data_IF_953594723152
#
_entry.id   IF_953594723152
#
_cell.length_a   1.000
_cell.length_b   1.000
_cell.length_c   1.000
_cell.angle_alpha   90.00
_cell.angle_beta   90.00
_cell.angle_gamma   90.00
#
_symmetry.space_group_name_H-M   'P 1'
#
loop_
_entity.id
_entity.type
_entity.pdbx_description
1 polymer ?
#
# COMPACT_ATOMS: atom_id res chain seq x y z
N UNK A 1 -31.12 -1.50 -14.00
CA UNK A 1 -31.03 -1.11 -12.41
C UNK A 1 -29.09 -1.79 -11.88
N UNK A 2 -29.07 -0.74 -11.26
CA UNK A 2 -27.29 -1.18 -11.00
C UNK A 2 -27.36 -1.26 -9.70
N UNK A 3 -27.22 -2.86 -9.63
CA UNK A 3 -27.19 -3.50 -8.07
C UNK A 3 -26.14 -3.03 -6.96
N UNK A 4 -26.15 -2.86 -5.96
CA UNK A 4 -25.56 -2.08 -4.79
C UNK A 4 -24.05 -2.88 -4.59
N UNK A 5 -23.92 -3.93 -5.19
CA UNK A 5 -22.41 -4.79 -5.68
C UNK A 5 -21.65 -3.93 -5.99
N UNK A 6 -21.86 -2.59 -6.39
CA UNK A 6 -20.62 -2.19 -6.95
C UNK A 6 -20.02 -0.89 -6.16
N UNK A 7 -20.43 -1.18 -5.10
CA UNK A 7 -20.18 0.21 -4.05
C UNK A 7 -18.61 0.07 -3.15
N UNK A 8 -18.01 -1.47 -3.84
CA UNK A 8 -16.91 -1.85 -3.03
C UNK A 8 -15.78 -1.91 -3.68
N UNK A 9 -15.62 -2.05 -5.46
CA UNK A 9 -14.82 -1.95 -6.30
C UNK A 9 -13.82 -1.07 -5.92
N UNK A 10 -12.79 -1.11 -5.09
CA UNK A 10 -11.92 -0.86 -5.05
C UNK A 10 -10.97 -1.15 -6.77
N UNK A 11 -10.47 -0.03 -6.93
CA UNK A 11 -9.49 -0.07 -8.01
C UNK A 11 -8.66 -1.25 -7.80
N UNK A 12 -8.68 -2.62 -8.31
CA UNK A 12 -7.87 -3.75 -7.74
C UNK A 12 -6.27 -2.74 -8.71
N UNK A 13 -5.94 -2.85 -7.35
CA UNK A 13 -4.16 -2.14 -7.73
C UNK A 13 -3.22 -3.22 -8.52
N UNK A 14 -3.36 -2.51 -9.37
CA UNK A 14 -2.83 -3.33 -10.88
C UNK A 14 -1.52 -3.76 -10.43
N UNK A 15 -1.31 -5.15 -10.10
CA UNK A 15 -0.55 -5.95 -9.06
C UNK A 15 1.03 -5.70 -10.18
N UNK A 16 1.63 -4.68 -9.63
CA UNK A 16 3.00 -4.27 -10.46
C UNK A 16 3.93 -5.47 -10.09
N UNK A 17 4.19 -6.28 -11.43
CA UNK A 17 5.41 -7.41 -11.43
C UNK A 17 6.15 -7.46 -10.59
N UNK A 18 6.57 -5.97 -9.79
CA UNK A 18 7.51 -6.61 -9.12
C UNK A 18 7.35 -6.38 -7.68
N UNK A 19 6.38 -6.44 -6.90
CA UNK A 19 5.82 -6.86 -5.90
C UNK A 19 5.68 -8.82 -5.88
N UNK A 20 6.29 -9.19 -6.72
CA UNK A 20 6.58 -10.96 -6.74
C UNK A 20 7.66 -10.68 -6.55
N UNK A 21 8.77 -9.78 -6.83
CA UNK A 21 10.27 -9.76 -6.51
C UNK A 21 10.56 -9.71 -5.14
N UNK A 22 9.94 -9.15 -4.29
CA UNK A 22 10.03 -8.32 -3.44
C UNK A 22 10.69 -9.13 -2.20
N UNK A 23 10.21 -11.09 -2.01
CA UNK A 23 10.94 -11.66 -1.59
C UNK A 23 12.29 -12.00 -1.84
N UNK A 24 12.55 -12.10 -3.12
CA UNK A 24 14.32 -11.81 -3.59
C UNK A 24 14.96 -10.68 -3.17
N UNK A 25 14.76 -9.74 -3.18
CA UNK A 25 15.00 -8.30 -2.80
C UNK A 25 15.54 -8.55 -1.11
N UNK A 26 14.43 -8.71 -0.68
CA UNK A 26 14.81 -9.20 0.85
C UNK A 26 15.79 -10.52 1.77
N UNK A 27 16.05 -11.69 0.59
CA UNK A 27 16.72 -12.18 1.15
C UNK A 27 18.06 -11.57 0.58
N UNK A 28 18.32 -10.89 -0.54
CA UNK A 28 19.52 -10.34 -0.81
C UNK A 28 19.76 -9.26 0.21
N UNK A 29 18.89 -8.76 0.71
CA UNK A 29 19.04 -7.84 1.82
C UNK A 29 19.50 -8.24 3.31
N UNK A 30 19.16 -9.67 2.90
CA UNK A 30 19.09 -10.32 4.54
C UNK A 30 21.27 -10.48 4.53
N UNK A 31 21.39 -11.09 3.19
CA UNK A 31 22.83 -11.47 2.88
C UNK A 31 23.63 -10.37 3.42
N UNK A 32 23.47 -8.87 2.56
CA UNK A 32 23.92 -8.00 2.48
C UNK A 32 24.12 -7.69 4.34
N UNK A 33 22.82 -7.61 5.14
CA UNK A 33 22.73 -7.24 6.54
C UNK A 33 23.63 -8.52 7.13
N UNK A 34 23.81 -9.83 6.81
CA UNK A 34 24.78 -10.75 7.47
C UNK A 34 25.91 -10.39 7.38
N UNK A 35 26.53 -9.99 6.21
CA UNK A 35 27.81 -9.33 5.79
C UNK A 35 27.92 -8.49 6.26
N UNK A 36 27.27 -7.09 6.46
CA UNK A 36 28.00 -6.13 6.86
C UNK A 36 27.91 -6.35 8.86
N UNK A 37 26.92 -7.23 9.38
CA UNK A 37 27.18 -7.57 11.38
C UNK A 37 28.73 -8.13 11.37
N UNK A 38 28.53 -9.44 10.24
CA UNK A 38 29.87 -9.89 10.37
C UNK A 38 31.64 -8.93 10.47
N UNK A 39 31.09 -8.19 9.62
CA UNK A 39 32.45 -6.67 9.38
C UNK A 39 32.32 -6.14 10.65
N UNK A 40 31.28 -5.37 10.95
CA UNK A 40 31.23 -4.66 12.19
C UNK A 40 31.12 -5.60 13.70
N UNK A 41 30.75 -6.71 13.69
CA UNK A 41 30.58 -7.26 14.84
C UNK A 41 32.09 -7.05 16.02
N UNK A 42 33.17 -7.84 15.16
CA UNK A 42 34.50 -7.41 15.90
C UNK A 42 35.16 -5.99 16.39
N UNK A 43 34.43 -5.13 15.49
CA UNK A 43 34.97 -3.63 15.60
C UNK A 43 34.04 -3.49 16.85
N UNK A 44 32.78 -3.57 17.49
CA UNK A 44 32.04 -2.86 18.28
C UNK A 44 32.48 -4.15 19.42
N UNK A 45 33.10 -5.34 19.46
CA UNK A 45 32.88 -6.46 20.85
C UNK A 45 34.31 -5.61 21.31
N UNK A 46 35.75 -5.41 20.44
CA UNK A 46 36.85 -4.73 21.03
C UNK A 46 36.67 -3.25 21.37
N UNK A 47 35.96 -2.88 21.02
CA UNK A 47 35.49 -1.08 21.91
C UNK A 47 34.69 -1.26 22.99
N UNK A 48 33.78 -2.42 23.16
CA UNK A 48 32.84 -2.23 24.72
C UNK A 48 33.98 -3.24 25.58
N UNK A 49 34.74 -4.41 25.04
CA UNK A 49 35.41 -5.16 25.98
C UNK A 49 36.51 -4.21 26.43
N UNK A 50 36.97 -3.36 25.88
CA UNK A 50 37.94 -2.28 26.19
C UNK A 50 37.64 -1.40 27.16
N UNK A 51 36.15 -1.29 27.17
CA UNK A 51 35.31 -0.51 28.92
C UNK A 51 34.78 -1.14 29.49
N UNK A 52 34.62 -2.40 29.43
CA UNK A 52 33.81 -3.44 30.70
C UNK A 52 34.83 -4.15 30.67
N UNK A 53 36.22 -4.18 30.57
CA UNK A 53 37.06 -5.42 31.01
C UNK A 53 36.59 -7.31 31.24
N UNK A 54 35.89 -7.41 29.90
CA UNK A 54 35.34 -8.71 30.39
C UNK A 54 36.19 -9.78 30.39
N UNK A 55 35.70 -11.45 30.56
CA UNK A 55 36.58 -12.30 31.14
C UNK A 55 36.54 -12.95 29.67
N UNK A 56 37.62 -13.71 29.80
CA UNK A 56 38.42 -14.02 28.32
C UNK A 56 36.90 -15.35 27.81
N UNK A 57 36.05 -15.93 28.71
CA UNK A 57 36.03 -17.10 28.53
C UNK A 57 34.24 -16.57 27.83
N UNK A 58 34.26 -15.29 28.36
CA UNK A 58 32.99 -14.66 27.33
C UNK A 58 32.52 -14.03 26.16
N UNK A 59 34.42 -13.84 25.50
CA UNK A 59 34.24 -12.52 24.68
C UNK A 59 33.72 -13.79 23.17
N UNK A 60 34.10 -15.15 22.88
CA UNK A 60 33.30 -15.23 21.32
C UNK A 60 31.69 -15.51 22.09
N UNK A 61 31.17 -15.57 23.51
CA UNK A 61 29.53 -15.78 23.64
C UNK A 61 29.25 -14.15 23.13
N UNK A 62 29.98 -13.29 23.43
CA UNK A 62 29.75 -11.66 23.29
C UNK A 62 29.84 -10.92 21.46
N UNK A 63 30.88 -11.65 21.36
CA UNK A 63 30.62 -11.32 19.97
C UNK A 63 29.68 -12.18 18.89
N UNK A 64 29.18 -12.91 18.98
CA UNK A 64 27.88 -13.58 18.36
C UNK A 64 26.76 -12.84 18.77
N UNK A 65 26.73 -12.48 20.16
CA UNK A 65 25.59 -11.41 20.53
C UNK A 65 25.51 -10.05 19.94
N UNK A 66 26.68 -9.68 19.70
CA UNK A 66 26.98 -7.87 19.21
C UNK A 66 26.55 -8.35 17.77
N UNK A 67 26.58 -9.43 17.25
CA UNK A 67 26.54 -9.67 15.44
C UNK A 67 25.14 -9.38 15.54
N UNK A 68 24.71 -10.63 16.01
CA UNK A 68 22.89 -10.19 16.33
C UNK A 68 22.22 -8.97 16.74
N UNK A 69 22.61 -8.23 17.21
CA UNK A 69 22.03 -6.76 17.68
C UNK A 69 22.73 -6.43 16.63
N UNK A 70 23.54 -6.20 15.78
CA UNK A 70 23.72 -5.04 14.88
C UNK A 70 23.17 -5.47 13.69
N UNK A 71 22.75 -6.83 13.46
CA UNK A 71 21.63 -7.65 12.60
C UNK A 71 20.50 -6.93 12.93
N UNK A 72 19.63 -7.29 13.82
CA UNK A 72 18.32 -6.63 14.19
C UNK A 72 18.26 -4.92 14.23
N UNK A 73 19.23 -4.19 14.63
CA UNK A 73 19.30 -2.90 14.62
C UNK A 73 18.97 -2.50 12.77
N UNK A 74 20.14 -3.32 12.18
CA UNK A 74 19.63 -3.01 10.68
C UNK A 74 18.49 -2.98 10.00
N UNK A 75 18.07 -4.19 9.90
CA UNK A 75 16.67 -4.99 9.69
C UNK A 75 15.64 -3.48 10.81
N UNK A 76 15.77 -2.98 11.62
CA UNK A 76 15.09 -2.22 11.95
C UNK A 76 15.30 -0.81 11.07
N UNK A 77 16.02 -0.51 11.26
CA UNK A 77 16.45 1.18 10.28
C UNK A 77 15.79 0.63 8.59
N UNK A 78 15.90 -0.42 8.51
CA UNK A 78 14.87 -0.41 7.04
C UNK A 78 13.77 -0.64 6.65
N UNK A 79 13.20 -1.62 7.70
CA UNK A 79 11.45 -1.55 8.05
C UNK A 79 11.23 -0.34 8.23
N UNK A 80 11.83 0.98 8.86
CA UNK A 80 11.96 2.19 8.90
C UNK A 80 11.89 3.03 7.95
N UNK A 81 13.17 2.91 7.12
CA UNK A 81 13.19 3.63 5.87
C UNK A 81 11.73 2.88 4.71
N UNK A 82 11.59 1.71 4.62
CA UNK A 82 10.43 1.04 3.97
C UNK A 82 9.44 1.91 4.18
N UNK A 83 8.71 1.78 5.52
CA UNK A 83 7.78 2.24 6.56
C UNK A 83 7.59 3.70 5.97
N UNK A 84 8.62 4.58 5.85
CA UNK A 84 8.49 6.09 5.66
C UNK A 84 8.15 6.14 4.03
N UNK A 85 9.06 5.19 2.69
CA UNK A 85 8.67 5.44 2.02
C UNK A 85 7.49 5.10 1.53
N UNK A 86 6.82 4.08 1.95
CA UNK A 86 5.69 3.33 2.15
C UNK A 86 4.39 4.43 1.62
N UNK A 87 3.69 4.41 0.69
CA UNK A 87 2.72 6.06 0.47
C UNK A 87 1.33 5.39 1.35
N UNK A 88 1.21 6.22 2.12
CA UNK A 88 0.59 6.81 3.32
C UNK A 88 -0.92 6.05 2.12
N UNK A 89 -2.11 5.53 3.11
CA UNK A 89 -3.15 4.77 2.10
C UNK A 89 -3.70 6.32 1.90
N UNK A 90 -4.20 6.45 0.80
CA UNK A 90 -4.88 7.98 0.25
C UNK A 90 -6.19 7.91 0.52
N UNK A 91 -6.52 7.14 1.58
CA UNK A 91 -8.16 7.03 2.05
C UNK A 91 -8.54 7.37 3.14
N UNK A 92 -8.34 8.36 4.05
CA UNK A 92 -9.07 8.61 5.19
C UNK A 92 -10.10 9.05 4.83
N UNK A 93 -11.27 8.57 4.52
CA UNK A 93 -12.17 9.10 3.65
C UNK A 93 -13.26 10.20 5.22
N UNK A 94 -13.00 11.64 4.66
CA UNK A 94 -13.58 12.68 5.28
C UNK A 94 -14.62 12.34 5.18
N UNK A 95 -15.66 12.95 5.99
CA UNK A 95 -17.26 12.21 6.03
C UNK A 95 -17.52 13.94 4.83
N UNK A 96 -16.66 14.60 4.99
CA UNK A 96 -16.85 15.91 3.95
C UNK A 96 -16.53 14.99 2.74
N UNK A 97 -16.07 14.34 2.26
CA UNK A 97 -15.53 13.60 0.83
C UNK A 97 -16.66 12.70 0.29
N UNK A 98 -16.99 12.06 1.04
CA UNK A 98 -18.28 11.37 1.31
C UNK A 98 -19.58 12.10 0.83
N UNK A 99 -19.87 12.96 1.54
CA UNK A 99 -21.07 14.01 1.22
C UNK A 99 -20.93 14.66 -0.21
N UNK A 100 -19.56 14.78 -0.51
CA UNK A 100 -19.57 15.26 -2.08
C UNK A 100 -19.50 14.67 -3.01
N UNK A 101 -19.38 13.28 -2.75
CA UNK A 101 -19.26 12.12 -3.90
C UNK A 101 -20.91 11.78 -3.80
N UNK A 102 -21.67 11.70 -2.65
CA UNK A 102 -23.49 11.57 -2.66
C UNK A 102 -23.97 12.42 -3.22
N UNK A 103 -23.25 13.44 -3.27
CA UNK A 103 -24.24 14.91 -4.15
C UNK A 103 -23.97 14.71 -5.45
N UNK A 104 -22.59 14.72 -5.79
CA UNK A 104 -22.18 14.45 -7.16
C UNK A 104 -23.50 12.60 -8.19
N UNK A 105 -23.48 12.32 -7.03
CA UNK A 105 -23.98 11.01 -7.55
C UNK A 105 -25.56 11.04 -7.77
N UNK A 106 -26.03 12.19 -7.05
CA UNK A 106 -27.61 12.53 -7.01
C UNK A 106 -28.07 13.39 -7.81
N UNK A 107 -26.91 14.39 -8.34
CA UNK A 107 -26.98 15.08 -9.33
C UNK A 107 -27.20 14.37 -10.75
N UNK A 108 -26.04 13.24 -11.14
CA UNK A 108 -25.92 12.73 -12.26
C UNK A 108 -27.07 11.49 -12.66
N UNK A 109 -27.47 11.13 -11.42
CA UNK A 109 -28.97 9.78 -11.84
C UNK A 109 -30.14 10.87 -12.24
N UNK A 110 -30.20 11.94 -11.40
CA UNK A 110 -31.29 13.46 -11.65
C UNK A 110 -30.89 13.49 -13.42
N UNK A 111 -29.83 13.73 -13.73
CA UNK A 111 -29.91 14.32 -14.85
C UNK A 111 -30.15 13.42 -16.44
N UNK A 112 -29.47 11.79 -16.22
CA UNK A 112 -29.84 10.70 -16.17
C UNK A 112 -30.75 10.50 -17.14
N UNK A 113 -31.85 10.65 -15.37
CA UNK A 113 -33.45 10.27 -15.49
C UNK A 113 -33.73 11.26 -16.23
N UNK A 114 -33.66 12.35 -16.44
CA UNK A 114 -34.02 13.76 -17.17
C UNK A 114 -33.66 13.17 -18.49
N UNK A 115 -32.55 13.03 -19.29
CA UNK A 115 -32.61 12.24 -20.45
C UNK A 115 -33.40 11.41 -20.75
N UNK A 116 -33.56 10.08 -20.12
CA UNK A 116 -33.80 9.50 -20.37
C UNK A 116 -35.91 9.54 -20.83
N UNK A 117 -36.28 10.47 -19.78
CA UNK A 117 -37.40 10.84 -20.07
C UNK A 117 -37.57 11.72 -20.98
N UNK A 118 -36.88 12.54 -21.93
CA UNK A 118 -37.18 13.70 -22.74
C UNK A 118 -36.72 12.02 -24.36
N UNK A 119 -35.95 11.23 -24.41
CA UNK A 119 -36.10 10.29 -25.08
C UNK A 119 -37.30 9.52 -25.91
N UNK A 120 -37.94 9.46 -24.35
CA UNK A 120 -39.13 8.56 -24.50
C UNK A 120 -40.41 9.50 -24.62
N UNK A 121 -39.93 10.98 -24.13
CA UNK A 121 -41.17 11.73 -25.08
C UNK A 121 -40.94 11.80 -26.49
N UNK A 122 -39.76 11.93 -26.93
CA UNK A 122 -39.67 12.31 -28.87
C UNK A 122 -40.33 10.85 -29.67
N UNK A 123 -39.68 9.48 -29.13
CA UNK A 123 -39.72 8.27 -29.17
C UNK A 123 -41.43 8.14 -29.21
N UNK A 124 -42.36 8.24 -28.22
CA UNK A 124 -43.85 8.72 -28.36
C UNK A 124 -44.54 9.62 -29.26
N UNK A 125 -43.65 10.81 -29.29
CA UNK A 125 -44.35 11.98 -30.75
C UNK A 125 -43.83 10.65 -31.79
N UNK A 126 -42.76 10.46 -32.04
CA UNK A 126 -42.41 10.04 -33.09
C UNK A 126 -43.45 8.56 -33.98
N UNK A 127 -44.01 7.97 -33.01
CA UNK A 127 -44.95 6.65 -33.14
C UNK A 127 -46.25 7.43 -33.57
N UNK A 128 -46.96 8.27 -32.67
CA UNK A 128 -48.00 8.87 -33.29
C UNK A 128 -48.45 9.47 -34.78
N UNK A 129 -46.68 10.10 -34.80
CA UNK A 129 -46.81 10.50 -36.37
C UNK A 129 -46.93 9.34 -37.44
N UNK A 130 -45.85 8.68 -37.30
CA UNK A 130 -45.82 7.32 -38.24
C UNK A 130 -47.37 6.72 -38.19
N UNK A 131 -47.93 6.56 -37.24
CA UNK A 131 -49.40 5.81 -37.36
C UNK A 131 -50.36 6.91 -38.11
N UNK A 132 -50.47 7.97 -37.86
CA UNK A 132 -51.08 8.96 -38.83
C UNK A 132 -50.46 8.87 -40.22
N UNK A 133 -49.68 8.61 -40.54
CA UNK A 133 -49.26 8.58 -41.85
C UNK A 133 -49.59 7.16 -42.87
N UNK A 134 -50.06 5.99 -41.95
CA UNK A 134 -50.34 5.04 -42.73
C UNK A 134 -51.88 5.11 -42.89
#
# INVERSE_FOLDING_TARGET
MMTDEDYGKTRKAKTTTIRTFFPVIGLILIIAFGAVAYFLGPILTNAVSDLISLPPDQFETFDWVSRGIVFIILSLFTGLIYAAAAPKPKQMVSERALDKERKARIQGELEAKKRKNQVRAKMAQERKKNEQKK
#
